data_IF_939857035877
#
_entry.id   IF_939857035877
#
_cell.length_a   1.000
_cell.length_b   1.000
_cell.length_c   1.000
_cell.angle_alpha   90.00
_cell.angle_beta   90.00
_cell.angle_gamma   90.00
#
_symmetry.space_group_name_H-M   'P 1'
#
loop_
_entity.id
_entity.type
_entity.pdbx_description
1 polymer ?
#
# COMPACT_ATOMS: atom_id res chain seq x y z
N UNK A 1 11.40 0.88 11.69
CA UNK A 1 10.59 0.70 11.22
C UNK A 1 10.09 2.47 10.46
N UNK A 2 9.71 2.82 11.50
CA UNK A 2 9.20 4.17 11.13
C UNK A 2 9.84 5.56 10.42
N UNK A 3 10.95 5.98 10.34
CA UNK A 3 12.15 6.19 9.70
C UNK A 3 12.25 5.34 8.44
N UNK A 4 12.17 4.06 8.22
CA UNK A 4 12.44 3.24 6.96
C UNK A 4 10.93 3.48 6.16
N UNK A 5 9.95 3.94 6.82
CA UNK A 5 8.55 3.48 5.81
C UNK A 5 8.80 5.14 5.30
N UNK A 6 9.03 6.36 6.12
CA UNK A 6 9.36 7.66 5.77
C UNK A 6 10.12 7.78 4.32
N UNK A 7 11.09 7.04 4.27
CA UNK A 7 11.94 6.94 3.09
C UNK A 7 12.06 5.81 2.46
N UNK A 8 11.21 4.86 2.48
CA UNK A 8 10.98 3.97 0.69
C UNK A 8 9.22 4.34 0.27
N UNK A 9 8.44 4.08 1.38
CA UNK A 9 6.98 4.73 1.43
C UNK A 9 6.66 6.28 1.64
N UNK A 10 7.07 7.20 1.36
CA UNK A 10 6.33 8.52 1.82
C UNK A 10 5.35 8.81 1.37
N UNK A 11 4.36 8.00 0.70
CA UNK A 11 3.14 8.54 -0.12
C UNK A 11 2.50 7.83 1.30
N UNK A 12 2.61 7.13 1.78
CA UNK A 12 1.79 6.44 3.20
C UNK A 12 1.75 7.33 4.29
N UNK A 13 0.91 7.80 4.78
CA UNK A 13 0.28 8.79 5.80
C UNK A 13 0.25 7.73 7.07
N UNK A 14 0.74 7.71 8.21
CA UNK A 14 0.92 6.95 9.40
C UNK A 14 1.15 8.41 10.78
N UNK A 15 0.69 8.10 11.79
CA UNK A 15 1.21 8.57 13.05
C UNK A 15 1.42 7.85 13.68
N UNK A 16 2.67 8.54 14.39
CA UNK A 16 4.16 7.73 15.22
C UNK A 16 3.15 7.21 16.23
N UNK A 17 3.49 5.59 16.81
CA UNK A 17 2.70 5.11 17.78
C UNK A 17 3.90 5.37 18.78
N UNK A 18 2.84 5.74 19.69
CA UNK A 18 3.49 6.07 21.39
C UNK A 18 4.34 4.60 21.85
N UNK A 19 3.86 3.49 21.70
CA UNK A 19 4.38 2.31 21.69
C UNK A 19 3.64 1.12 21.13
N UNK A 20 3.87 -0.13 21.26
CA UNK A 20 2.86 -1.75 20.55
C UNK A 20 4.07 -2.07 19.46
N UNK A 21 2.86 -2.78 18.71
CA UNK A 21 3.70 -3.90 17.60
C UNK A 21 3.08 -3.63 16.30
N UNK A 22 2.38 -1.92 16.20
CA UNK A 22 1.52 -2.37 14.78
C UNK A 22 2.12 -0.69 14.80
N UNK A 23 1.71 -0.52 13.29
CA UNK A 23 1.86 1.08 12.80
C UNK A 23 0.51 1.08 11.91
N UNK A 24 -0.80 1.62 11.64
CA UNK A 24 -1.59 1.85 10.68
C UNK A 24 -1.29 3.04 9.83
N UNK A 25 -1.25 2.48 8.65
CA UNK A 25 -0.75 3.79 7.44
C UNK A 25 -2.29 3.50 6.43
N UNK A 26 -2.50 4.88 6.29
CA UNK A 26 -3.13 5.13 5.38
C UNK A 26 -2.71 5.02 4.25
N UNK A 27 -3.34 4.80 2.65
CA UNK A 27 -2.83 4.58 1.59
C UNK A 27 -3.07 6.15 0.47
N UNK A 28 -2.66 6.42 -0.39
CA UNK A 28 -2.76 7.29 -1.30
C UNK A 28 -4.17 7.10 -1.93
N UNK A 29 -4.79 8.55 -1.96
CA UNK A 29 -5.89 8.22 -2.65
C UNK A 29 -6.49 7.73 -3.81
N UNK A 30 -6.94 6.47 -4.06
CA UNK A 30 -7.44 5.91 -4.91
C UNK A 30 -6.90 4.12 -4.85
N UNK A 31 -6.03 4.32 -4.00
CA UNK A 31 -5.86 3.16 -3.61
C UNK A 31 -6.18 2.07 -2.98
N UNK A 32 -6.51 0.96 -3.43
CA UNK A 32 -6.98 -0.12 -2.75
C UNK A 32 -6.19 -0.83 -1.82
N UNK A 33 -5.96 -1.27 -0.46
CA UNK A 33 -5.13 -2.21 0.39
C UNK A 33 -5.05 -3.22 -0.22
N UNK A 34 -6.57 -4.19 -1.06
CA UNK A 34 -6.13 -5.55 -1.57
C UNK A 34 -5.04 -5.80 -2.67
N UNK A 35 -5.55 -4.28 -3.49
CA UNK A 35 -4.81 -4.12 -4.24
C UNK A 35 -2.83 -4.18 -4.22
N UNK A 36 -2.95 -3.23 -3.47
CA UNK A 36 -1.56 -3.15 -2.93
C UNK A 36 -1.06 -4.64 -2.41
N UNK A 37 -1.52 -5.84 -1.48
CA UNK A 37 -1.49 -6.29 -0.72
C UNK A 37 -0.88 -7.82 -2.35
N UNK A 38 -1.98 -7.96 -2.94
CA UNK A 38 -1.53 -8.55 -4.25
C UNK A 38 -0.20 -8.30 -5.09
N UNK A 39 -0.05 -6.80 -4.92
CA UNK A 39 1.51 -6.30 -5.64
C UNK A 39 2.66 -6.86 -4.35
N UNK A 40 2.30 -6.47 -3.03
CA UNK A 40 3.43 -6.97 -2.51
C UNK A 40 3.67 -8.18 -2.24
N UNK A 41 2.74 -9.03 -2.16
CA UNK A 41 3.02 -10.40 -2.20
C UNK A 41 3.81 -11.03 -3.26
N UNK A 42 3.73 -10.61 -4.49
CA UNK A 42 4.76 -10.45 -5.66
C UNK A 42 6.06 -10.54 -5.44
N UNK A 43 6.04 -9.35 -4.40
CA UNK A 43 7.48 -8.84 -3.30
C UNK A 43 8.41 -9.49 -2.25
N UNK A 44 7.53 -10.83 -1.90
CA UNK A 44 7.69 -11.82 -0.76
C UNK A 44 7.77 -10.06 0.49
N UNK A 45 6.43 -9.84 0.53
CA UNK A 45 5.95 -8.87 1.61
C UNK A 45 4.54 -8.58 1.68
N UNK A 46 3.70 -9.04 3.20
CA UNK A 46 2.33 -9.29 3.60
C UNK A 46 2.31 -8.03 4.79
N UNK A 47 0.92 -7.70 4.47
CA UNK A 47 0.47 -7.09 5.12
C UNK A 47 -1.07 -6.94 6.03
N UNK A 48 -1.62 -6.46 6.84
CA UNK A 48 -2.77 -6.73 7.14
C UNK A 48 -3.65 -5.58 6.41
N UNK A 49 -4.68 -5.59 5.61
CA UNK A 49 -5.60 -4.88 4.90
C UNK A 49 -6.86 -4.58 5.57
N UNK A 50 -7.01 -2.70 5.80
CA UNK A 50 -7.90 -2.36 7.20
C UNK A 50 -9.26 -3.00 6.79
N UNK A 51 -9.57 -3.57 5.55
CA UNK A 51 -11.55 -3.57 5.47
C UNK A 51 -11.36 -4.91 6.54
N UNK A 52 -10.28 -5.78 6.71
CA UNK A 52 -10.92 -6.90 7.85
C UNK A 52 -10.90 -6.50 8.90
N UNK A 53 -11.37 -5.27 9.25
CA UNK A 53 -11.25 -4.28 10.90
C UNK A 53 -12.76 -3.45 10.92
N UNK A 54 -13.54 -3.34 9.96
CA UNK A 54 -14.36 -2.95 9.34
C UNK A 54 -16.15 -3.70 9.00
N UNK A 55 -16.74 -4.41 9.94
CA UNK A 55 -17.73 -4.83 9.98
C UNK A 55 -18.59 -4.36 8.08
N UNK A 56 -18.53 -3.26 7.78
CA UNK A 56 -18.79 -2.69 6.95
C UNK A 56 -18.18 -2.93 5.31
N UNK A 57 -17.03 -3.19 5.83
CA UNK A 57 -15.81 -3.01 4.70
C UNK A 57 -15.20 -1.86 4.41
N UNK A 58 -15.49 -0.39 5.14
CA UNK A 58 -14.83 0.23 5.59
C UNK A 58 -13.13 0.19 5.20
N UNK A 59 -12.32 1.49 5.65
CA UNK A 59 -11.29 1.00 6.07
C UNK A 59 -10.12 0.85 4.57
N UNK A 60 -10.99 0.63 3.70
CA UNK A 60 -10.03 -0.21 1.90
C UNK A 60 -8.57 0.62 2.03
N UNK A 61 -8.55 1.68 2.61
CA UNK A 61 -7.12 2.87 2.10
C UNK A 61 -6.59 2.16 2.86
N UNK A 62 -6.63 1.52 4.16
CA UNK A 62 -5.83 1.40 5.06
C UNK A 62 -5.08 0.04 5.79
N UNK A 63 -3.77 0.25 5.94
CA UNK A 63 -3.36 -1.13 6.38
C UNK A 63 -2.32 -1.52 7.53
N UNK A 64 -2.27 -2.25 7.87
CA UNK A 64 -1.44 -2.58 9.41
C UNK A 64 -0.36 -3.77 9.31
N UNK A 65 0.80 -2.68 9.77
CA UNK A 65 1.98 -3.17 9.78
C UNK A 65 2.40 -4.03 10.42
N UNK A 66 2.87 -5.18 10.70
CA UNK A 66 3.58 -5.74 12.24
C UNK A 66 5.21 -5.83 12.30
N UNK A 67 5.53 -4.68 13.36
CA UNK A 67 7.24 -4.93 12.92
C UNK A 67 8.24 -5.27 14.37
N UNK A 68 7.38 -6.08 15.45
CA UNK A 68 7.75 -6.80 15.91
C UNK A 68 8.09 -7.90 15.94
N UNK A 69 8.48 -8.47 15.20
CA UNK A 69 8.33 -10.17 14.95
C UNK A 69 9.42 -10.14 13.80
N UNK A 70 10.05 -9.52 13.42
CA UNK A 70 11.49 -9.64 12.51
C UNK A 70 12.91 -8.43 13.18
N UNK A 71 14.23 -9.05 12.86
CA UNK A 71 15.45 -8.21 12.81
C UNK A 71 15.38 -6.64 11.94
N UNK A 72 15.95 -5.51 12.76
CA UNK A 72 15.68 -4.56 11.69
C UNK A 72 16.06 -4.53 10.38
N UNK A 73 16.45 -5.24 10.12
CA UNK A 73 17.44 -5.35 8.21
C UNK A 73 16.13 -6.09 7.32
N UNK A 74 16.03 -6.89 8.01
CA UNK A 74 14.40 -7.70 7.39
C UNK A 74 13.17 -6.23 7.22
N UNK A 75 13.16 -5.61 8.35
CA UNK A 75 12.02 -4.95 8.21
C UNK A 75 12.25 -3.95 7.17
N UNK A 76 13.77 -3.23 7.50
CA UNK A 76 14.09 -2.33 6.03
C UNK A 76 14.09 -2.77 4.95
N UNK A 77 13.94 -3.99 4.63
CA UNK A 77 13.99 -4.53 3.23
C UNK A 77 12.69 -4.84 3.07
N UNK A 78 12.03 -5.41 3.99
CA UNK A 78 9.99 -5.34 3.64
C UNK A 78 9.40 -4.15 3.64
N UNK A 79 10.02 -2.91 4.32
CA UNK A 79 9.63 -1.86 3.87
C UNK A 79 10.16 -0.96 2.40
N UNK A 80 11.53 -0.85 1.97
CA UNK A 80 11.68 -0.82 0.72
C UNK A 80 10.81 -1.81 -0.28
N UNK A 81 10.61 -2.98 -0.38
CA UNK A 81 9.58 -3.78 -1.35
C UNK A 81 8.15 -3.07 -1.01
N UNK A 82 7.77 -3.10 0.05
CA UNK A 82 6.48 -2.25 0.43
C UNK A 82 6.33 -1.07 -0.74
N UNK A 83 7.61 -0.29 0.03
CA UNK A 83 7.64 1.16 -1.46
C UNK A 83 7.48 0.88 -2.62
N UNK A 84 8.29 -0.02 -3.17
CA UNK A 84 8.14 -0.46 -4.78
C UNK A 84 6.82 -0.52 -5.00
N UNK A 85 6.03 -1.67 -4.29
CA UNK A 85 4.93 -2.44 -4.54
C UNK A 85 3.63 -0.81 -4.77
N UNK A 86 4.08 0.15 -4.01
CA UNK A 86 3.02 0.99 -3.80
C UNK A 86 3.60 1.96 -5.46
N UNK A 87 4.59 2.26 -5.73
CA UNK A 87 5.22 2.53 -6.86
C UNK A 87 4.17 1.55 -8.46
N UNK A 88 4.82 0.14 -8.27
CA UNK A 88 4.13 -0.41 -9.26
C UNK A 88 2.69 0.07 -9.64
N UNK A 89 1.79 0.09 -8.60
CA UNK A 89 0.46 0.73 -8.23
C UNK A 89 -0.07 1.55 -9.30
N UNK A 90 1.38 3.07 -8.34
CA UNK A 90 0.87 4.42 -9.00
C UNK A 90 0.97 4.37 -10.50
N UNK A 91 1.98 3.35 -11.08
CA UNK A 91 2.29 3.79 -12.82
C UNK A 91 1.14 3.14 -13.05
N UNK A 92 0.88 2.06 -12.92
CA UNK A 92 -0.55 0.94 -13.46
C UNK A 92 -1.72 1.82 -13.47
N UNK A 93 -2.42 2.70 -12.63
CA UNK A 93 -3.68 3.37 -13.06
C UNK A 93 -2.94 4.59 -13.75
N UNK A 94 -2.34 5.07 -14.11
CA UNK A 94 -1.85 6.23 -14.99
C UNK A 94 -1.60 5.91 -16.18
N UNK A 95 -1.42 4.70 -16.57
CA UNK A 95 -1.68 4.28 -17.72
C UNK A 95 -3.16 3.80 -18.48
N UNK A 96 -3.57 2.59 -17.47
CA UNK A 96 -5.28 3.00 -17.62
C UNK A 96 -6.07 4.32 -17.74
N UNK A 97 -5.46 4.97 -17.13
CA UNK A 97 -6.11 6.51 -17.35
C UNK A 97 -6.24 7.36 -18.16
N UNK A 98 -5.07 6.80 -19.43
CA UNK A 98 -4.85 7.24 -20.61
C UNK A 98 -5.32 6.83 -21.74
N UNK A 99 -5.84 4.97 -21.60
CA UNK A 99 -6.61 4.50 -22.51
C UNK A 99 -8.01 4.76 -22.61
N UNK A 100 -8.69 5.16 -21.49
CA UNK A 100 -9.88 5.54 -21.90
C UNK A 100 -10.87 6.53 -22.42
N UNK A 101 -9.77 7.82 -22.55
CA UNK A 101 -10.23 9.00 -23.59
C UNK A 101 -9.74 8.95 -25.17
N UNK A 102 -9.73 7.86 -25.50
CA UNK A 102 -9.88 7.84 -26.75
C UNK A 102 -11.62 7.47 -27.27
N UNK A 103 -12.07 8.80 -28.02
CA UNK A 103 -13.54 8.62 -28.29
C UNK A 103 -13.71 7.68 -29.43
N UNK A 104 -14.21 6.66 -29.19
CA UNK A 104 -14.71 5.41 -30.06
C UNK A 104 -15.51 6.56 -31.34
N UNK A 105 -15.60 6.37 -32.50
CA UNK A 105 -16.00 6.77 -33.71
C UNK A 105 -17.24 5.74 -33.95
N UNK A 106 -18.31 5.71 -33.78
CA UNK A 106 -19.04 5.11 -33.80
C UNK A 106 -18.63 4.80 -35.85
N UNK A 107 -19.04 3.43 -35.68
CA UNK A 107 -18.12 2.71 -37.38
C UNK A 107 -20.30 2.16 -37.70
N UNK A 108 -20.66 2.50 -39.13
CA UNK A 108 -21.96 2.15 -39.57
C UNK A 108 -21.52 1.38 -40.35
#
# INVERSE_FOLDING_TARGET
MARSLRRHAPRLRFAMPEGGYFIWAKLPAGTSAKELLREALKKKVSFIHGDVFSPDGGARDRIRVNFASHPPETIEEAVRRLGAALRSLGRGKRIASQEEESPATPIV
#
